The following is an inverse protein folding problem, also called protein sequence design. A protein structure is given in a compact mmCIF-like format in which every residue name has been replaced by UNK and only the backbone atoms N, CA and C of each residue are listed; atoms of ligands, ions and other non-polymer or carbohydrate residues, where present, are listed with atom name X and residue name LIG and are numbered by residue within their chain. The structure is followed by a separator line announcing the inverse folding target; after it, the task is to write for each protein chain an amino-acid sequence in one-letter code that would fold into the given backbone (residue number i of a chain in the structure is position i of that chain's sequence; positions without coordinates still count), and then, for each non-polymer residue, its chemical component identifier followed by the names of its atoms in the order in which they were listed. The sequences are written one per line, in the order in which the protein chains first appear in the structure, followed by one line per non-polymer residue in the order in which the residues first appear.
data_IF_495149093460
#
_entry.id   IF_495149093460
#
_cell.length_a   1.000
_cell.length_b   1.000
_cell.length_c   1.000
_cell.angle_alpha   90.00
_cell.angle_beta   90.00
_cell.angle_gamma   90.00
#
_symmetry.space_group_name_H-M   'P 1'
#
loop_
_entity.id
_entity.type
_entity.pdbx_description
1 polymer ?
#
# COMPACT_ATOMS: atom_id res chain seq x y z
N UNK A 1 19.39 10.46 9.66
CA UNK A 1 20.42 9.63 10.24
C UNK A 1 19.85 8.35 9.67
N UNK A 2 19.03 7.53 10.67
CA UNK A 2 18.32 6.44 10.05
C UNK A 2 17.90 5.92 8.61
N UNK A 3 16.85 7.13 8.43
CA UNK A 3 16.26 6.57 6.98
C UNK A 3 17.61 6.34 5.71
N UNK A 4 18.49 7.07 6.10
CA UNK A 4 19.41 7.37 5.21
C UNK A 4 20.49 6.12 4.97
N UNK A 5 21.19 5.63 6.27
CA UNK A 5 21.50 4.35 6.21
C UNK A 5 20.73 3.62 5.85
N UNK A 6 19.74 3.44 5.89
CA UNK A 6 19.27 1.95 5.72
C UNK A 6 18.57 2.15 4.16
N UNK A 7 18.78 3.44 3.80
CA UNK A 7 18.46 3.14 2.64
C UNK A 7 19.83 2.76 1.37
N UNK A 8 20.87 3.09 1.90
CA UNK A 8 22.29 2.58 1.30
C UNK A 8 22.04 0.84 1.34
N UNK A 9 21.96 0.44 2.57
CA UNK A 9 21.84 -1.09 2.99
C UNK A 9 20.47 -1.65 1.78
N UNK A 10 19.35 -1.09 1.74
CA UNK A 10 18.73 -1.20 1.02
C UNK A 10 19.16 -1.63 -0.55
N UNK A 11 19.41 -0.57 -0.56
CA UNK A 11 19.87 -0.42 -2.17
C UNK A 11 21.06 -0.58 -2.84
N UNK A 12 22.27 -1.41 -1.87
CA UNK A 12 23.16 -2.31 -1.79
C UNK A 12 22.56 -3.87 -2.19
N UNK A 13 21.37 -3.87 -1.65
CA UNK A 13 20.46 -5.28 -1.98
C UNK A 13 19.37 -5.19 -3.16
N UNK A 14 19.94 -4.01 -3.95
CA UNK A 14 19.01 -4.28 -5.29
C UNK A 14 17.25 -3.96 -4.78
N UNK A 15 17.13 -3.58 -3.62
CA UNK A 15 15.48 -2.70 -3.47
C UNK A 15 15.19 -1.37 -3.56
N UNK A 16 14.19 -1.47 -4.10
CA UNK A 16 13.85 -0.20 -5.64
C UNK A 16 12.99 0.74 -4.18
N UNK A 17 13.14 1.77 -3.97
CA UNK A 17 11.71 2.67 -3.52
C UNK A 17 10.84 2.96 -3.97
N UNK A 18 9.60 3.15 -3.18
CA UNK A 18 8.51 3.54 -4.64
C UNK A 18 7.76 4.13 -3.43
N UNK A 19 6.73 4.52 -3.59
CA UNK A 19 5.40 5.79 -3.32
C UNK A 19 4.31 4.78 -3.88
N UNK A 20 3.33 4.41 -2.48
CA UNK A 20 1.90 4.37 -2.99
C UNK A 20 1.35 5.15 -2.62
N UNK A 21 -0.12 5.29 -3.19
CA UNK A 21 -1.47 6.55 -2.94
C UNK A 21 -1.47 6.29 -1.10
N UNK A 22 -1.73 6.97 -0.65
CA UNK A 22 -2.13 7.37 0.89
C UNK A 22 -3.86 6.21 1.30
N UNK A 23 -4.23 6.73 0.39
CA UNK A 23 -6.18 6.06 0.05
C UNK A 23 -6.22 4.95 -0.01
N UNK A 24 -6.55 4.07 -0.23
CA UNK A 24 -7.11 3.08 -0.71
C UNK A 24 -8.77 3.27 -0.32
N UNK A 25 -9.46 2.99 -1.85
CA UNK A 25 -10.96 3.03 -2.15
C UNK A 25 -11.34 2.09 -1.53
N UNK A 26 -12.58 1.57 -0.71
CA UNK A 26 -12.97 0.99 -0.03
C UNK A 26 -13.22 -0.61 -0.90
N UNK A 27 -13.43 -0.51 -2.54
CA UNK A 27 -13.58 -1.74 -3.18
C UNK A 27 -12.32 -2.54 -3.51
N UNK A 28 -11.32 -1.87 -3.09
CA UNK A 28 -10.10 -2.55 -2.95
C UNK A 28 -9.54 -2.95 -1.65
N UNK A 29 -9.83 -2.09 -0.91
CA UNK A 29 -9.43 -2.83 0.80
C UNK A 29 -10.43 -4.00 1.14
N UNK A 30 -11.53 -3.93 0.65
CA UNK A 30 -12.59 -5.53 0.96
C UNK A 30 -11.90 -6.59 0.28
N UNK A 31 -11.07 -6.41 -0.19
CA UNK A 31 -10.63 -7.88 -1.36
C UNK A 31 -10.23 -8.63 -0.10
N UNK A 32 -9.54 -7.76 1.12
CA UNK A 32 -8.28 -9.30 1.89
C UNK A 32 -9.47 -9.03 3.25
N UNK A 33 -10.67 -9.30 3.58
CA UNK A 33 -11.70 -9.17 4.46
C UNK A 33 -10.58 -9.63 5.37
N UNK A 34 -9.94 -10.27 5.90
CA UNK A 34 -9.30 -11.36 6.86
C UNK A 34 -7.94 -10.84 7.72
N UNK A 35 -7.59 -9.53 6.67
CA UNK A 35 -6.54 -8.31 7.31
C UNK A 35 -7.03 -7.38 7.93
N UNK A 36 -8.61 -6.74 7.35
CA UNK A 36 -9.02 -5.72 8.14
C UNK A 36 -9.81 -5.86 9.39
N UNK A 37 -9.76 -6.95 9.67
CA UNK A 37 -10.36 -7.40 10.83
C UNK A 37 -9.47 -7.24 12.05
N UNK A 38 -8.04 -7.02 11.64
CA UNK A 38 -7.25 -7.03 12.71
C UNK A 38 -7.04 -5.34 12.70
N UNK A 39 -7.29 -4.36 12.31
CA UNK A 39 -7.07 -2.82 11.99
C UNK A 39 -8.03 -2.35 12.19
N UNK A 40 -9.29 -2.87 12.67
CA UNK A 40 -11.09 -2.34 12.93
C UNK A 40 -11.00 -1.18 13.99
N UNK A 41 -10.28 -1.31 15.20
CA UNK A 41 -10.05 -0.16 16.16
C UNK A 41 -9.33 1.21 15.38
N UNK A 42 -8.59 1.08 14.42
CA UNK A 42 -7.89 1.86 14.13
C UNK A 42 -7.70 2.54 12.61
N UNK A 43 -8.83 2.49 12.15
CA UNK A 43 -9.29 2.56 10.54
C UNK A 43 -9.89 3.78 10.22
N UNK A 44 -8.87 5.17 9.87
CA UNK A 44 -9.08 6.28 9.51
C UNK A 44 -10.01 6.03 8.09
N UNK A 45 -10.65 6.21 7.83
CA UNK A 45 -12.09 6.58 6.90
C UNK A 45 -12.50 8.26 6.40
N UNK A 46 -12.46 8.25 5.06
CA UNK A 46 -12.77 9.23 4.77
C UNK A 46 -13.65 9.08 3.85
N UNK A 47 -14.94 9.97 4.39
CA UNK A 47 -16.32 9.81 3.58
C UNK A 47 -16.52 11.02 2.92
N UNK A 48 -16.02 12.14 3.06
CA UNK A 48 -16.52 13.80 2.12
C UNK A 48 -15.27 14.40 1.85
N UNK A 49 -15.61 14.86 0.73
CA UNK A 49 -14.48 15.83 0.18
C UNK A 49 -15.24 17.32 0.11
N UNK A 50 -14.83 18.55 0.81
CA UNK A 50 -15.70 19.33 1.14
C UNK A 50 -16.98 19.05 2.04
N UNK A 51 -18.29 19.84 1.36
CA UNK A 51 -19.25 19.14 1.56
C UNK A 51 -19.86 18.35 0.80
N UNK A 52 -19.09 17.44 -0.14
CA UNK A 52 -20.16 16.41 -0.35
C UNK A 52 -19.54 14.96 -0.25
N UNK A 53 -20.82 14.07 -0.16
CA UNK A 53 -20.15 13.24 -0.07
C UNK A 53 -19.60 11.98 -0.81
N UNK A 54 -18.50 11.25 -0.35
CA UNK A 54 -18.61 10.41 -1.70
C UNK A 54 -18.89 9.32 -1.67
N UNK A 55 -19.10 8.77 -2.74
CA UNK A 55 -19.65 7.41 -3.61
C UNK A 55 -19.37 6.37 -3.28
N UNK A 56 -17.72 6.46 -2.94
CA UNK A 56 -17.39 5.07 -2.52
C UNK A 56 -16.25 5.48 -1.10
N UNK A 57 -16.02 4.79 -0.23
CA UNK A 57 -15.58 5.46 0.91
C UNK A 57 -13.75 5.45 0.82
N UNK A 58 -13.14 5.94 0.98
CA UNK A 58 -11.35 6.14 1.09
C UNK A 58 -11.14 5.61 2.85
N UNK A 59 -9.87 4.89 2.58
CA UNK A 59 -9.34 3.98 4.03
C UNK A 59 -8.15 5.05 4.09
N UNK A 60 -7.50 5.79 4.82
CA UNK A 60 -6.35 5.92 4.84
C UNK A 60 -5.59 4.70 5.10
N UNK A 61 -4.23 4.42 4.58
CA UNK A 61 -3.63 3.05 4.67
C UNK A 61 -3.02 3.04 6.16
N UNK A 62 -3.97 1.78 7.05
CA UNK A 62 -2.92 1.48 8.44
C UNK A 62 -1.86 0.59 7.61
N UNK A 63 -1.42 0.26 6.65
CA UNK A 63 -0.21 -0.71 6.14
C UNK A 63 -0.98 -0.99 4.40
N UNK A 64 -0.08 -1.15 4.25
CA UNK A 64 0.49 -1.55 2.44
C UNK A 64 -0.13 -2.62 1.46
N UNK A 65 -0.18 -3.82 2.01
CA UNK A 65 -0.56 -5.00 1.44
C UNK A 65 -1.05 -5.34 0.75
N UNK A 66 -2.54 -4.98 0.41
CA UNK A 66 -3.71 -4.69 -0.56
C UNK A 66 -3.08 -4.37 -1.53
N UNK A 67 -2.27 -2.93 -1.51
CA UNK A 67 -1.60 -1.86 -2.41
C UNK A 67 -0.34 -2.44 -3.14
N UNK A 68 0.36 -3.06 -2.50
CA UNK A 68 1.27 -4.30 -2.97
C UNK A 68 0.97 -5.37 -3.82
N UNK A 69 -0.26 -6.05 -3.22
CA UNK A 69 -0.66 -7.31 -3.83
C UNK A 69 -1.54 -7.34 -5.07
N UNK A 70 -1.62 -5.51 -4.95
CA UNK A 70 -2.98 -5.21 -6.47
C UNK A 70 -1.22 -4.60 -7.83
N UNK A 71 -0.27 -4.02 -6.89
CA UNK A 71 0.78 -3.45 -7.87
C UNK A 71 2.06 -5.04 -8.61
N UNK A 72 1.88 -5.76 -7.73
CA UNK A 72 2.46 -7.12 -7.77
C UNK A 72 1.21 -7.82 -8.88
N UNK A 73 0.59 -8.00 -8.69
CA UNK A 73 -0.73 -8.47 -9.82
C UNK A 73 -0.64 -8.22 -10.93
N UNK A 74 -0.43 -6.49 -11.38
CA UNK A 74 -0.10 -5.93 -12.62
C UNK A 74 1.00 -5.85 -13.31
N UNK A 75 2.00 -6.12 -12.40
CA UNK A 75 3.84 -5.84 -12.59
C UNK A 75 4.29 -7.26 -13.07
N UNK A 76 3.62 -8.50 -12.37
CA UNK A 76 4.07 -9.69 -12.47
C UNK A 76 3.76 -10.98 -13.78
N UNK A 77 4.47 -10.49 -14.63
CA UNK A 77 3.69 -11.44 -15.91
C UNK A 77 4.09 -12.85 -15.91
N UNK A 78 5.54 -12.50 -15.74
CA UNK A 78 6.66 -13.90 -16.07
C UNK A 78 7.45 -14.01 -14.81
N UNK A 79 8.11 -14.84 -14.51
CA UNK A 79 9.29 -15.40 -14.28
C UNK A 79 10.49 -14.51 -13.91
N UNK A 80 10.54 -14.03 -15.30
CA UNK A 80 11.62 -13.04 -15.22
C UNK A 80 11.50 -11.61 -14.81
N UNK A 81 9.79 -11.38 -14.61
CA UNK A 81 10.22 -10.12 -13.61
C UNK A 81 10.21 -10.27 -12.19
N UNK A 82 10.86 -11.66 -11.92
CA UNK A 82 11.01 -11.71 -10.26
C UNK A 82 12.66 -11.94 -10.16
N UNK A 83 13.13 -11.63 -9.10
CA UNK A 83 12.20 -10.95 -7.73
C UNK A 83 12.09 -9.63 -8.09
N UNK A 84 11.28 -8.83 -7.72
CA UNK A 84 10.74 -7.55 -7.65
C UNK A 84 10.62 -6.87 -5.83
N UNK A 85 11.87 -6.59 -5.97
CA UNK A 85 11.91 -6.09 -4.12
C UNK A 85 11.67 -4.78 -3.88
N UNK A 86 10.81 -4.16 -3.12
CA UNK A 86 10.59 -2.80 -3.14
C UNK A 86 10.27 -2.26 -1.44
N UNK A 87 10.83 -0.91 -1.52
CA UNK A 87 10.14 -0.70 -0.07
C UNK A 87 9.46 1.13 -0.12
N UNK A 88 8.91 1.51 1.03
CA UNK A 88 8.15 2.91 0.80
C UNK A 88 8.61 3.15 2.12
N UNK A 89 8.99 4.39 2.40
CA UNK A 89 9.39 5.18 3.81
C UNK A 89 8.07 5.73 4.25
#
# INVERSE_FOLDING_TARGET
MIQKELNEIFKSKGVQNVYMPLLIPESLFSIEKEHIAGFNPELATVTHVGDKELSEKLFIRPTSEVLFADLFKKSINSHNDLPMVLNQW
#
